data_IF_124627534951
#
_entry.id   IF_124627534951
#
_cell.length_a   1.000
_cell.length_b   1.000
_cell.length_c   1.000
_cell.angle_alpha   90.00
_cell.angle_beta   90.00
_cell.angle_gamma   90.00
#
_symmetry.space_group_name_H-M   'P 1'
#
loop_
_entity.id
_entity.type
_entity.pdbx_description
1 polymer ?
#
# COMPACT_ATOMS: atom_id res chain seq x y z
N UNK A 1 -9.67 -11.93 -6.28
CA UNK A 1 -8.90 -10.98 -6.31
C UNK A 1 -9.06 -10.24 -4.54
N UNK A 2 -7.72 -10.26 -4.17
CA UNK A 2 -7.63 -9.59 -2.71
C UNK A 2 -6.18 -9.48 -2.07
N UNK A 3 -6.02 -7.88 -1.82
CA UNK A 3 -4.49 -8.08 -0.92
C UNK A 3 -4.55 -6.39 -0.14
N UNK A 4 -4.03 -6.56 0.32
CA UNK A 4 -4.22 -5.60 1.85
C UNK A 4 -2.60 -5.25 2.32
N UNK A 5 -2.22 -3.58 2.65
CA UNK A 5 -0.80 -3.72 3.53
C UNK A 5 -0.74 -4.46 4.60
N UNK A 6 0.31 -4.89 4.90
CA UNK A 6 0.84 -5.86 5.58
C UNK A 6 1.84 -4.93 6.83
N UNK A 7 2.05 -4.05 6.54
CA UNK A 7 3.30 -3.62 6.86
C UNK A 7 3.46 -2.10 6.00
N UNK A 8 4.20 -1.08 7.42
CA UNK A 8 4.58 -0.28 7.05
C UNK A 8 6.53 0.10 7.38
N UNK A 9 7.01 0.70 6.51
CA UNK A 9 8.56 0.91 7.22
C UNK A 9 9.12 2.07 6.36
N UNK A 10 9.85 2.63 7.21
CA UNK A 10 10.53 4.18 6.82
C UNK A 10 11.64 3.52 5.60
N UNK A 11 12.07 4.23 5.01
CA UNK A 11 13.48 4.30 3.81
C UNK A 11 14.22 5.49 3.97
N UNK A 12 15.35 4.73 4.18
CA UNK A 12 16.11 6.22 4.04
C UNK A 12 16.85 6.31 2.81
N UNK A 13 18.14 7.51 2.67
CA UNK A 13 18.54 7.80 1.23
C UNK A 13 19.28 6.76 0.56
N UNK A 14 19.31 5.59 1.15
CA UNK A 14 19.62 4.49 0.18
C UNK A 14 18.65 3.69 -0.61
N UNK A 15 17.35 4.17 0.24
CA UNK A 15 16.25 2.93 0.06
C UNK A 15 16.09 2.35 0.68
N UNK A 16 16.90 1.36 1.68
CA UNK A 16 16.56 0.61 2.86
C UNK A 16 15.87 1.30 4.01
N UNK A 17 15.24 -0.34 4.16
CA UNK A 17 14.24 0.23 5.25
C UNK A 17 15.09 0.32 6.79
N UNK A 18 14.78 1.39 7.70
CA UNK A 18 14.93 1.77 8.38
C UNK A 18 13.98 1.57 9.61
N UNK A 19 14.14 1.53 11.10
CA UNK A 19 13.28 1.92 12.02
C UNK A 19 12.29 0.75 11.98
N UNK A 20 11.49 0.46 13.79
CA UNK A 20 10.51 -0.15 13.58
C UNK A 20 9.33 0.07 12.37
N UNK A 21 8.72 -1.07 12.53
CA UNK A 21 7.39 -1.84 11.61
C UNK A 21 6.41 -1.13 12.23
N UNK A 22 5.70 -0.57 11.48
CA UNK A 22 4.37 0.20 11.53
C UNK A 22 3.24 -0.88 11.09
N UNK A 23 2.26 -1.41 11.72
CA UNK A 23 0.75 -1.62 11.32
C UNK A 23 -0.43 -0.88 10.61
N UNK A 24 -0.91 -1.72 9.66
CA UNK A 24 -2.11 -0.98 9.47
C UNK A 24 -3.62 -1.32 10.29
N UNK A 25 -4.40 -0.79 9.89
CA UNK A 25 -5.67 -0.71 10.68
C UNK A 25 -6.65 -1.89 10.25
N UNK A 26 -6.73 -3.05 10.87
CA UNK A 26 -7.45 -4.53 10.99
C UNK A 26 -6.26 -5.39 10.37
N UNK A 27 -4.85 -5.06 11.15
CA UNK A 27 -3.95 -5.79 10.64
C UNK A 27 -4.00 -7.45 11.40
N UNK A 28 -3.93 -8.05 10.76
CA UNK A 28 -4.06 -9.83 11.25
C UNK A 28 -2.55 -10.41 10.78
N UNK A 29 -1.93 -11.32 11.35
CA UNK A 29 -1.11 -11.97 11.19
C UNK A 29 -1.44 -13.22 10.54
N UNK A 30 -1.26 -13.30 9.22
CA UNK A 30 -1.37 -14.05 8.11
C UNK A 30 -1.16 -15.66 8.50
N UNK A 31 0.36 -15.67 8.83
CA UNK A 31 0.60 -17.44 9.70
C UNK A 31 -0.71 -17.61 10.82
N UNK A 32 -1.25 -16.71 11.67
CA UNK A 32 -2.18 -17.32 12.58
C UNK A 32 -3.15 -18.60 12.13
N UNK A 33 -3.42 -19.17 13.36
CA UNK A 33 -4.18 -20.24 12.86
C UNK A 33 -6.16 -19.73 13.04
N UNK A 34 -6.37 -20.25 12.06
CA UNK A 34 -7.76 -19.57 11.12
C UNK A 34 -7.89 -18.02 10.85
N UNK A 35 -6.32 -17.85 10.35
CA UNK A 35 -6.71 -16.41 9.34
C UNK A 35 -7.05 -17.28 8.56
N UNK A 36 -8.24 -15.74 7.48
CA UNK A 36 -8.83 -15.70 6.01
C UNK A 36 -8.45 -14.06 5.99
N UNK A 37 -8.84 -13.86 4.32
CA UNK A 37 -8.21 -12.67 3.92
C UNK A 37 -9.18 -11.92 4.43
N UNK A 38 -10.79 -12.30 4.53
CA UNK A 38 -11.67 -11.03 4.67
C UNK A 38 -11.47 -10.90 6.28
N UNK A 39 -10.65 -11.38 7.21
CA UNK A 39 -10.00 -10.67 8.19
C UNK A 39 -9.20 -9.35 7.87
N UNK A 40 -8.10 -9.28 6.96
CA UNK A 40 -7.28 -8.32 6.51
C UNK A 40 -8.12 -7.03 6.04
N UNK A 41 -8.97 -8.01 4.36
CA UNK A 41 -8.93 -6.73 3.41
C UNK A 41 -10.17 -5.74 3.65
N UNK A 42 -10.32 -4.90 3.04
CA UNK A 42 -11.66 -4.39 2.65
C UNK A 42 -11.79 -3.89 1.28
N UNK A 43 -12.58 -4.61 1.39
CA UNK A 43 -13.08 -4.65 -0.25
C UNK A 43 -14.20 -4.32 -0.53
N UNK A 44 -14.18 -3.25 -1.65
CA UNK A 44 -15.14 -2.59 -2.41
C UNK A 44 -15.63 -3.14 -3.92
N UNK A 45 -16.94 -3.32 -3.80
CA UNK A 45 -17.57 -3.68 -4.96
C UNK A 45 -18.69 -3.15 -5.51
N UNK A 46 -18.83 -1.96 -4.92
CA UNK A 46 -20.06 -1.16 -5.31
C UNK A 46 -19.71 0.26 -4.53
N UNK A 47 -19.87 1.44 -5.30
CA UNK A 47 -19.14 2.82 -4.51
C UNK A 47 -20.37 3.83 -4.88
N UNK A 48 -21.80 3.29 -5.14
CA UNK A 48 -22.97 3.86 -4.82
C UNK A 48 -23.41 4.32 -3.98
N UNK A 49 -22.97 3.44 -2.62
CA UNK A 49 -23.70 3.52 -1.00
C UNK A 49 -22.46 4.57 -0.65
N UNK A 50 -21.27 4.67 -0.89
CA UNK A 50 -20.04 5.80 -0.39
C UNK A 50 -19.54 4.49 1.04
N UNK A 51 -19.49 3.61 0.52
CA UNK A 51 -18.86 2.67 1.39
C UNK A 51 -17.12 3.35 1.99
N UNK A 52 -16.72 2.92 3.51
CA UNK A 52 -16.18 3.53 4.40
C UNK A 52 -14.56 3.16 3.18
N UNK A 53 -13.94 4.45 3.43
CA UNK A 53 -12.94 4.01 3.20
C UNK A 53 -11.35 3.10 3.31
N UNK A 54 -11.70 3.00 5.26
CA UNK A 54 -10.78 2.57 5.94
C UNK A 54 -11.63 1.44 7.05
N UNK A 55 -10.97 0.61 7.25
CA UNK A 55 -12.05 -0.42 8.17
C UNK A 55 -11.91 0.09 9.26
N UNK A 56 -12.67 -0.27 10.09
CA UNK A 56 -13.29 0.29 11.74
C UNK A 56 -11.41 -0.07 12.36
N UNK A 57 -11.35 0.73 13.74
CA UNK A 57 -10.52 0.32 14.43
C UNK A 57 -10.88 -0.81 15.26
N UNK A 58 -10.26 -1.36 15.13
CA UNK A 58 -10.82 -2.77 16.63
C UNK A 58 -9.28 -2.24 17.55
N UNK A 59 -10.30 -2.79 19.01
CA UNK A 59 -9.70 -2.72 20.17
C UNK A 59 -8.23 -3.34 19.84
N UNK A 60 -7.90 -4.40 19.19
CA UNK A 60 -6.37 -4.97 18.90
C UNK A 60 -5.17 -3.82 18.41
N UNK A 61 -6.35 -2.77 17.62
CA UNK A 61 -5.34 -2.25 16.75
C UNK A 61 -4.44 -1.06 17.48
N UNK A 62 -4.68 -0.85 18.70
CA UNK A 62 -4.49 0.01 19.84
C UNK A 62 -3.19 -0.31 20.18
N UNK A 63 -3.03 -1.54 20.45
CA UNK A 63 -2.06 -3.03 21.23
C UNK A 63 -1.08 -2.69 19.72
N UNK A 64 -1.13 -2.36 18.86
CA UNK A 64 -0.06 -1.90 17.61
C UNK A 64 0.79 -1.67 17.22
N UNK A 65 2.16 -1.35 17.13
CA UNK A 65 3.01 0.15 16.68
C UNK A 65 2.90 0.70 15.20
N UNK A 66 2.60 1.37 15.73
CA UNK A 66 2.10 2.68 14.84
C UNK A 66 3.71 3.27 13.80
N UNK A 67 3.72 3.44 12.61
CA UNK A 67 4.69 4.06 12.29
C UNK A 67 4.91 5.31 13.27
N UNK A 68 6.41 5.42 13.33
CA UNK A 68 6.72 6.74 13.95
C UNK A 68 7.82 7.51 12.29
N UNK A 69 7.38 8.36 12.14
CA UNK A 69 7.56 9.11 10.83
C UNK A 69 7.79 10.84 11.13
N UNK A 70 8.71 11.74 10.52
CA UNK A 70 8.52 12.99 10.62
C UNK A 70 8.49 13.57 9.04
N UNK A 71 8.08 15.13 9.19
CA UNK A 71 7.78 15.50 7.86
C UNK A 71 8.80 15.26 7.11
N UNK A 72 8.44 14.86 5.48
CA UNK A 72 9.10 14.80 4.37
C UNK A 72 9.95 13.52 4.45
N UNK A 73 9.90 12.49 5.86
CA UNK A 73 10.32 10.92 5.75
C UNK A 73 9.28 10.31 4.44
N UNK A 74 10.67 9.19 4.06
CA UNK A 74 9.92 8.52 2.72
C UNK A 74 9.25 7.23 3.31
N UNK A 75 7.97 6.54 3.08
CA UNK A 75 7.35 5.29 3.67
C UNK A 75 7.04 4.57 2.57
N UNK A 76 7.29 3.17 2.88
CA UNK A 76 6.86 2.25 2.04
C UNK A 76 6.05 1.63 2.81
N UNK A 77 4.88 1.05 2.43
CA UNK A 77 3.66 0.13 2.20
C UNK A 77 3.70 -0.95 1.37
N UNK A 78 4.06 -2.15 2.44
CA UNK A 78 4.35 -3.38 1.85
C UNK A 78 3.19 -4.52 1.76
N UNK A 79 3.19 -5.07 1.23
CA UNK A 79 1.71 -5.77 0.54
C UNK A 79 2.15 -7.32 -0.11
N UNK A 80 1.56 -8.12 0.20
CA UNK A 80 1.45 -9.39 -0.92
C UNK A 80 0.50 -9.33 -2.35
N UNK A 81 1.36 -10.24 -3.31
CA UNK A 81 0.54 -10.04 -4.90
C UNK A 81 -0.71 -10.99 -4.63
N UNK A 82 -0.90 -11.65 -3.93
CA UNK A 82 -1.64 -12.52 -3.70
C UNK A 82 -1.92 -13.53 -4.81
N UNK A 83 -1.10 -13.51 -6.28
CA UNK A 83 -1.24 -14.22 -7.43
C UNK A 83 -2.00 -13.24 -8.25
N UNK A 84 -1.88 -12.00 -7.96
CA UNK A 84 -2.25 -10.87 -9.03
C UNK A 84 -1.00 -10.87 -9.67
N UNK A 85 0.11 -10.86 -10.10
CA UNK A 85 1.16 -10.61 -10.59
C UNK A 85 1.39 -12.27 -10.88
N UNK A 86 1.98 -13.14 -10.29
CA UNK A 86 2.09 -14.72 -10.79
C UNK A 86 1.44 -15.39 -11.29
N UNK A 87 -0.13 -15.19 -10.76
CA UNK A 87 -1.00 -16.33 -11.46
C UNK A 87 -1.05 -16.00 -12.84
N UNK A 88 -1.02 -16.79 -13.96
CA UNK A 88 -1.53 -16.68 -15.20
C UNK A 88 -3.01 -17.30 -15.41
N UNK A 89 -3.79 -17.58 -14.52
CA UNK A 89 -5.47 -17.87 -14.54
C UNK A 89 -6.09 -16.66 -14.43
N UNK A 90 -5.30 -15.47 -13.91
CA UNK A 90 -6.25 -14.47 -13.72
C UNK A 90 -6.15 -13.60 -14.93
N UNK A 91 -7.29 -13.74 -15.92
CA UNK A 91 -7.15 -13.07 -17.28
C UNK A 91 -8.50 -13.05 -17.48
N UNK A 92 -9.01 -11.95 -18.32
CA UNK A 92 -8.04 -10.79 -18.74
C UNK A 92 -7.64 -9.78 -17.06
N UNK A 93 -6.69 -9.27 -16.90
CA UNK A 93 -6.16 -8.10 -15.98
C UNK A 93 -5.81 -6.90 -16.73
N UNK A 94 -6.14 -6.09 -15.89
CA UNK A 94 -5.67 -4.59 -15.86
C UNK A 94 -4.43 -4.44 -16.21
N UNK A 95 -3.50 -3.88 -17.24
CA UNK A 95 -2.23 -3.45 -17.04
C UNK A 95 -1.78 -3.64 -16.01
N UNK A 96 -0.44 -4.16 -15.74
CA UNK A 96 0.28 -4.14 -14.26
C UNK A 96 -0.54 -4.46 -13.09
N UNK A 97 -1.69 -4.81 -13.35
CA UNK A 97 -2.65 -5.11 -12.06
C UNK A 97 -3.20 -4.06 -11.55
N UNK A 98 -3.25 -2.85 -12.06
CA UNK A 98 -4.14 -1.76 -11.88
C UNK A 98 -3.09 -0.65 -10.86
N UNK A 99 -4.01 -0.13 -10.27
CA UNK A 99 -3.37 1.50 -9.97
C UNK A 99 -3.68 1.59 -8.53
N UNK A 100 -2.78 1.39 -7.72
CA UNK A 100 -2.65 1.92 -6.64
C UNK A 100 -2.51 3.57 -5.92
N UNK A 101 -3.27 4.18 -5.54
CA UNK A 101 -3.35 5.51 -4.84
C UNK A 101 -3.35 5.23 -3.68
N UNK A 102 -1.74 6.22 -2.83
CA UNK A 102 -1.72 6.57 -1.55
C UNK A 102 -2.42 7.92 -1.51
N UNK A 103 -3.24 8.31 -0.37
CA UNK A 103 -3.78 9.44 -0.11
C UNK A 103 -3.15 9.11 1.30
N UNK A 104 -3.28 10.61 1.99
CA UNK A 104 -3.19 11.20 3.46
C UNK A 104 -4.08 11.88 4.03
N UNK A 105 -4.34 12.55 5.18
CA UNK A 105 -5.07 13.51 6.07
C UNK A 105 -4.76 13.43 7.70
N UNK A 106 -4.81 14.91 7.84
CA UNK A 106 -4.48 14.89 8.95
C UNK A 106 -6.26 15.19 9.82
N UNK A 107 -7.45 15.08 9.08
CA UNK A 107 -8.64 15.22 9.07
C UNK A 107 -9.86 14.25 9.24
N UNK A 108 -8.68 12.82 8.94
CA UNK A 108 -9.57 11.85 8.65
C UNK A 108 -10.43 11.57 9.63
N UNK A 109 -11.60 11.38 9.19
CA UNK A 109 -12.89 10.17 10.12
C UNK A 109 -13.20 9.17 9.52
N UNK A 110 -13.60 7.98 10.36
CA UNK A 110 -13.61 6.97 10.03
C UNK A 110 -14.79 6.67 9.22
N UNK A 111 -15.80 8.16 8.98
CA UNK A 111 -16.85 7.99 8.47
C UNK A 111 -16.72 8.22 6.69
N UNK A 112 -15.18 8.69 6.40
CA UNK A 112 -14.68 9.15 4.88
C UNK A 112 -15.40 8.04 3.85
N UNK A 113 -15.95 8.05 2.94
CA UNK A 113 -16.10 6.68 1.91
C UNK A 113 -14.98 7.34 0.97
N UNK A 114 -15.47 5.95 0.02
CA UNK A 114 -14.52 5.84 -1.25
C UNK A 114 -14.20 7.11 -2.07
N UNK A 115 -15.56 7.62 -2.21
CA UNK A 115 -15.65 8.58 -3.01
C UNK A 115 -15.45 9.45 -3.00
N UNK A 116 -15.30 10.60 -1.60
CA UNK A 116 -14.77 10.71 -1.04
C UNK A 116 -12.95 11.71 -0.74
N UNK A 117 -12.17 10.38 -1.07
CA UNK A 117 -11.05 10.10 -1.44
C UNK A 117 -10.63 9.91 -2.65
N UNK A 118 -10.69 8.59 -2.97
CA UNK A 118 -10.36 7.98 -4.92
C UNK A 118 -10.78 8.86 -5.74
N UNK A 119 -9.73 9.61 -6.36
CA UNK A 119 -10.32 10.68 -7.30
C UNK A 119 -10.99 11.99 -7.41
N UNK A 120 -10.98 12.24 -5.90
CA UNK A 120 -11.66 13.42 -5.35
C UNK A 120 -10.43 14.33 -4.36
N UNK A 121 -9.44 13.62 -3.82
CA UNK A 121 -8.57 14.45 -3.23
C UNK A 121 -6.92 14.38 -4.33
N UNK A 122 -6.81 15.60 -4.56
CA UNK A 122 -6.18 16.04 -5.62
C UNK A 122 -4.61 16.09 -4.70
N UNK A 123 -3.22 16.39 -5.52
CA UNK A 123 -1.69 16.27 -4.80
C UNK A 123 -1.72 17.70 -4.31
N UNK A 124 -2.67 18.80 -4.59
CA UNK A 124 -2.31 19.96 -3.95
C UNK A 124 -3.43 20.54 -2.86
N UNK A 125 -3.75 19.01 -2.33
CA UNK A 125 -4.51 19.08 -1.23
C UNK A 125 -6.35 19.93 -1.25
N UNK A 126 -6.10 20.41 -2.39
CA UNK A 126 -7.45 21.58 -2.81
C UNK A 126 -8.66 20.22 -3.21
N UNK A 127 -9.07 18.96 -4.14
CA UNK A 127 -9.60 18.43 -4.17
C UNK A 127 -10.73 18.11 -3.08
N UNK A 128 -12.12 17.34 -3.72
CA UNK A 128 -12.45 17.16 -2.47
C UNK A 128 -13.19 18.50 -1.60
N UNK A 129 -13.62 17.22 -0.50
CA UNK A 129 -13.85 17.94 0.80
C UNK A 129 -12.63 18.89 1.49
N UNK A 130 -11.40 18.65 0.97
CA UNK A 130 -10.20 19.41 1.14
C UNK A 130 -9.69 19.17 2.41
N UNK A 131 -10.07 17.67 2.88
CA UNK A 131 -9.48 16.89 3.83
C UNK A 131 -8.32 16.52 3.84
N UNK A 132 -7.84 16.05 2.80
CA UNK A 132 -6.68 15.18 2.47
C UNK A 132 -6.23 15.53 1.24
N UNK A 133 -4.88 14.96 0.74
CA UNK A 133 -4.10 14.92 -0.66
C UNK A 133 -3.55 13.20 -0.72
N UNK A 134 -3.63 13.53 -2.23
CA UNK A 134 -2.53 12.28 -2.90
C UNK A 134 -1.51 12.57 -2.74
N UNK A 135 -0.69 11.50 -2.04
CA UNK A 135 0.37 11.48 -2.11
C UNK A 135 1.36 10.92 -2.98
N UNK A 136 0.72 9.72 -3.83
CA UNK A 136 1.80 9.23 -4.98
C UNK A 136 0.56 8.07 -5.82
N UNK A 137 0.36 8.06 -6.71
CA UNK A 137 0.40 6.73 -7.57
C UNK A 137 1.51 5.82 -8.23
N UNK A 138 1.06 4.64 -8.06
CA UNK A 138 1.92 3.60 -8.70
C UNK A 138 1.28 2.39 -9.45
N UNK A 139 1.55 1.59 -9.74
CA UNK A 139 1.51 0.52 -10.50
C UNK A 139 1.17 -0.67 -9.36
N UNK A 140 0.07 -1.53 -9.42
CA UNK A 140 0.06 -2.34 -8.13
C UNK A 140 1.18 -3.24 -8.03
N UNK A 141 1.26 -3.87 -9.69
CA UNK A 141 3.00 -4.80 -9.76
C UNK A 141 4.04 -3.93 -9.72
N UNK A 142 4.79 -3.75 -9.11
CA UNK A 142 6.16 -3.00 -8.96
C UNK A 142 7.35 -3.36 -9.36
N UNK A 143 6.76 -4.27 -10.55
CA UNK A 143 7.82 -4.93 -10.69
C UNK A 143 8.72 -5.86 -10.41
N UNK A 144 9.26 -5.93 -9.14
CA UNK A 144 9.82 -7.03 -8.10
C UNK A 144 9.43 -8.14 -7.41
N UNK A 145 7.97 -7.88 -7.37
CA UNK A 145 7.17 -8.65 -6.69
C UNK A 145 6.84 -9.53 -6.99
N UNK A 146 6.92 -11.35 -5.76
CA UNK A 146 6.18 -12.28 -6.45
C UNK A 146 6.11 -13.06 -5.20
N UNK A 147 4.86 -13.67 -5.28
CA UNK A 147 4.92 -14.95 -4.07
C UNK A 147 4.91 -16.21 -4.78
N UNK A 148 5.03 -17.13 -3.79
CA UNK A 148 4.96 -18.82 -3.64
C UNK A 148 4.18 -19.16 -4.03
N UNK A 149 2.73 -19.01 -4.70
CA UNK A 149 1.45 -19.38 -4.63
C UNK A 149 1.64 -21.34 -4.72
N UNK A 150 2.31 -21.96 -4.17
CA UNK A 150 2.39 -24.05 -4.39
C UNK A 150 3.30 -24.01 -5.15
N UNK A 151 4.68 -23.66 -5.60
CA UNK A 151 5.86 -24.39 -6.63
C UNK A 151 5.46 -23.80 -7.83
N UNK A 152 5.60 -22.55 -8.45
CA UNK A 152 5.35 -22.63 -9.65
C UNK A 152 6.33 -22.02 -10.44
N UNK A 153 7.77 -22.62 -10.56
CA UNK A 153 8.72 -22.04 -11.33
C UNK A 153 7.98 -22.55 -12.60
N UNK A 154 6.80 -22.70 -13.02
CA UNK A 154 6.02 -23.30 -14.38
C UNK A 154 5.72 -21.78 -14.76
N UNK A 155 5.42 -20.84 -13.88
CA UNK A 155 4.91 -19.21 -14.25
C UNK A 155 6.11 -18.52 -14.21
N UNK A 156 6.21 -18.11 -15.96
CA UNK A 156 7.43 -17.48 -16.02
C UNK A 156 7.79 -16.07 -15.32
N UNK A 157 7.19 -15.57 -14.89
CA UNK A 157 7.39 -14.18 -13.93
C UNK A 157 7.71 -14.35 -12.50
N UNK A 158 6.88 -15.55 -12.15
CA UNK A 158 7.69 -16.17 -10.58
C UNK A 158 8.84 -16.88 -10.92
N UNK A 159 9.28 -17.58 -12.06
CA UNK A 159 10.65 -18.07 -12.01
C UNK A 159 11.75 -16.97 -12.47
N UNK A 160 11.48 -15.87 -12.93
CA UNK A 160 12.30 -15.20 -13.49
C UNK A 160 12.82 -14.02 -12.83
N UNK A 161 11.64 -13.76 -11.37
CA UNK A 161 12.13 -12.94 -10.02
C UNK A 161 12.54 -13.53 -9.32
N UNK A 162 12.20 -14.48 -8.99
CA UNK A 162 13.13 -15.87 -7.80
C UNK A 162 15.02 -15.82 -8.66
N UNK A 163 15.00 -16.07 -9.51
CA UNK A 163 15.97 -16.14 -10.30
C UNK A 163 16.98 -15.30 -9.72
N UNK A 164 16.58 -13.83 -10.19
CA UNK A 164 17.09 -12.60 -9.53
C UNK A 164 16.95 -12.30 -8.48
N UNK A 165 16.38 -12.28 -7.32
CA UNK A 165 16.31 -12.28 -5.76
C UNK A 165 16.34 -13.69 -5.34
N UNK A 166 16.56 -14.77 -5.35
CA UNK A 166 16.55 -16.02 -4.91
C UNK A 166 15.73 -15.64 -3.30
N UNK A 167 14.57 -15.75 -3.05
CA UNK A 167 13.78 -15.84 -1.54
C UNK A 167 12.35 -16.54 -2.62
N UNK A 168 11.59 -17.15 -1.33
CA UNK A 168 10.46 -17.81 -1.77
C UNK A 168 9.21 -16.88 -2.04
N UNK A 169 9.35 -15.62 -1.46
CA UNK A 169 8.58 -14.28 -2.16
C UNK A 169 9.18 -13.43 -1.90
N UNK A 170 8.72 -12.31 -2.04
CA UNK A 170 8.91 -10.84 -1.97
C UNK A 170 7.82 -9.64 -2.20
N UNK A 171 7.39 -9.07 -0.81
CA UNK A 171 6.21 -8.11 -0.85
C UNK A 171 6.61 -7.10 -2.03
N UNK A 172 5.39 -6.76 -2.57
CA UNK A 172 5.04 -5.55 -3.45
C UNK A 172 5.48 -4.31 -2.52
N UNK A 173 5.58 -3.49 -3.10
CA UNK A 173 5.91 -1.70 -2.04
C UNK A 173 5.24 -0.63 -2.99
N UNK A 174 4.77 -0.23 -2.32
CA UNK A 174 3.89 1.19 -2.55
C UNK A 174 4.45 2.52 -1.81
N UNK A 175 5.35 3.46 -2.35
CA UNK A 175 5.85 4.64 -1.47
C UNK A 175 5.61 5.64 -1.87
N UNK A 176 5.72 6.41 -1.01
CA UNK A 176 5.36 7.42 -0.70
C UNK A 176 6.26 8.58 0.16
N UNK A 177 6.32 10.03 0.20
CA UNK A 177 7.19 10.95 0.39
C UNK A 177 5.76 11.51 2.24
N UNK A 178 6.14 11.71 2.92
CA UNK A 178 5.23 12.62 3.73
C UNK A 178 5.79 14.37 3.50
N UNK A 179 4.07 14.69 3.79
CA UNK A 179 4.34 16.22 3.10
C UNK A 179 5.22 16.57 3.99
N UNK A 180 5.95 18.28 3.68
CA UNK A 180 6.82 18.51 4.27
C UNK A 180 7.03 19.37 5.38
N UNK A 181 5.42 19.95 5.26
CA UNK A 181 4.77 21.18 5.77
C UNK A 181 3.54 20.46 7.01
N UNK A 182 3.48 18.96 7.28
CA UNK A 182 2.92 18.43 8.61
C UNK A 182 3.71 18.85 9.71
N UNK A 183 2.60 18.78 10.74
CA UNK A 183 3.44 19.28 11.62
C UNK A 183 3.94 18.35 12.43
N UNK A 184 4.90 18.34 13.46
CA UNK A 184 5.89 17.22 14.12
C UNK A 184 5.25 16.52 15.01
N UNK A 185 4.01 16.31 15.22
CA UNK A 185 3.08 15.64 16.42
C UNK A 185 2.19 15.14 16.17
N UNK A 186 0.98 14.66 16.75
CA UNK A 186 -0.25 13.95 16.25
C UNK A 186 0.05 13.01 15.13
N UNK A 187 -0.86 12.40 14.83
CA UNK A 187 -1.49 11.58 13.83
C UNK A 187 -1.96 12.21 12.64
N UNK A 188 -1.24 11.40 11.33
CA UNK A 188 -1.70 11.44 10.06
C UNK A 188 -1.82 9.48 9.80
N UNK A 189 -3.31 10.05 9.18
CA UNK A 189 -3.64 8.69 8.57
C UNK A 189 -3.50 8.51 6.70
N UNK A 190 -2.97 7.73 6.36
CA UNK A 190 -2.38 7.27 5.33
C UNK A 190 -3.48 6.09 4.37
N UNK A 191 -3.72 5.92 3.60
CA UNK A 191 -4.65 5.38 2.84
C UNK A 191 -3.90 4.55 1.19
N UNK A 192 -3.99 3.57 1.42
CA UNK A 192 -3.59 2.67 0.00
C UNK A 192 -4.53 2.36 -0.40
N UNK A 193 -5.33 2.77 -1.71
CA UNK A 193 -6.40 2.74 -2.45
C UNK A 193 -6.09 1.88 -3.61
N UNK A 194 -5.99 0.57 -3.68
CA UNK A 194 -5.60 -0.69 -5.15
C UNK A 194 -7.35 -0.35 -5.67
N UNK A 195 -7.16 0.25 -7.15
CA UNK A 195 -8.37 -0.35 -7.68
C UNK A 195 -7.87 -1.14 -9.00
N UNK A 196 -8.52 -1.76 -9.01
CA UNK A 196 -8.68 -2.96 -10.16
C UNK A 196 -9.46 -3.35 -10.59
N UNK A 197 -10.01 -3.13 -11.66
CA UNK A 197 -10.96 -2.87 -12.66
C UNK A 197 -11.08 -4.31 -12.89
N UNK A 198 -12.31 -5.82 -12.35
CA UNK A 198 -12.49 -6.29 -13.23
C UNK A 198 -13.00 -6.24 -14.57
N UNK A 199 -11.71 -7.22 -15.56
CA UNK A 199 -12.61 -6.87 -16.60
C UNK A 199 -13.32 -8.02 -16.98
N UNK A 200 -14.58 -7.58 -17.61
CA UNK A 200 -15.54 -8.45 -17.90
C UNK A 200 -15.83 -8.97 -19.13
N UNK A 201 -15.69 -7.78 -20.18
CA UNK A 201 -15.69 -7.63 -21.57
C UNK A 201 -14.44 -6.89 -21.86
N UNK A 202 -14.54 -6.70 -23.04
CA UNK A 202 -13.55 -5.70 -24.02
C UNK A 202 -14.36 -4.33 -23.73
N UNK A 203 -15.60 -4.10 -23.37
CA UNK A 203 -16.38 -2.68 -23.03
C UNK A 203 -16.94 -2.66 -21.53
N UNK A 204 -16.61 -3.30 -21.39
CA UNK A 204 -17.47 -3.48 -19.43
C UNK A 204 -16.31 -4.27 -18.71
N UNK A 205 -16.20 -3.28 -17.78
CA UNK A 205 -15.21 -3.69 -16.13
C UNK A 205 -16.02 -3.80 -15.29
N UNK A 206 -15.99 -4.13 -14.14
CA UNK A 206 -16.79 -3.68 -12.84
C UNK A 206 -15.76 -3.38 -11.74
N UNK A 207 -16.42 -2.72 -10.70
CA UNK A 207 -15.80 -2.20 -9.69
C UNK A 207 -15.24 -3.49 -8.80
N UNK A 208 -13.86 -3.22 -8.69
CA UNK A 208 -13.41 -4.09 -8.11
C UNK A 208 -12.39 -3.08 -7.12
N UNK A 209 -12.27 -2.73 -5.53
CA UNK A 209 -10.86 -1.90 -4.72
C UNK A 209 -10.90 -2.29 -3.53
N UNK A 210 -9.40 -2.54 -3.66
CA UNK A 210 -9.10 -2.78 -2.12
C UNK A 210 -8.47 -1.79 -1.20
N UNK A 211 -9.00 -1.61 0.12
CA UNK A 211 -8.20 -0.22 0.48
C UNK A 211 -7.81 -0.58 1.93
N UNK A 212 -6.68 -0.18 2.30
CA UNK A 212 -5.41 -0.40 3.61
C UNK A 212 -5.24 1.08 4.37
N UNK A 213 -5.80 0.97 5.56
CA UNK A 213 -5.68 2.26 5.89
C UNK A 213 -4.60 2.04 6.94
N UNK A 214 -3.22 3.23 7.57
CA UNK A 214 -2.67 3.41 8.53
C UNK A 214 -2.42 4.24 8.94
N UNK A 215 -1.98 4.37 10.69
CA UNK A 215 -1.78 5.64 10.99
C UNK A 215 -0.45 6.24 11.69
N UNK A 216 0.25 6.58 10.68
CA UNK A 216 1.29 7.50 11.44
C UNK A 216 1.76 8.33 12.45
N UNK A 217 2.57 7.76 13.57
CA UNK A 217 2.83 8.73 14.71
C UNK A 217 3.68 9.93 14.35
N UNK A 218 3.33 10.99 14.06
CA UNK A 218 4.50 12.63 13.92
C UNK A 218 5.21 12.76 14.59
N UNK A 219 6.79 12.85 14.21
CA UNK A 219 7.54 13.35 15.14
C UNK A 219 8.57 14.19 15.06
N UNK A 220 9.24 15.19 15.37
CA UNK A 220 10.32 16.34 15.16
C UNK A 220 10.51 16.16 13.73
N UNK A 221 11.01 17.07 13.11
CA UNK A 221 11.42 16.74 11.85
C UNK A 221 13.10 16.51 11.90
N UNK A 222 13.59 15.61 11.62
CA UNK A 222 15.15 15.86 11.32
C UNK A 222 15.50 17.11 10.37
N UNK A 223 16.85 17.48 10.67
CA UNK A 223 17.57 18.88 9.91
C UNK A 223 17.30 18.40 8.50
N UNK A 224 16.88 19.15 7.63
CA UNK A 224 16.84 18.86 6.23
C UNK A 224 17.86 18.09 5.52
N UNK A 225 17.89 16.71 5.43
CA UNK A 225 18.91 16.22 4.61
C UNK A 225 18.53 16.79 3.17
N UNK A 226 19.23 16.70 2.16
CA UNK A 226 19.11 17.14 0.84
C UNK A 226 19.45 15.70 0.47
N UNK A 227 19.16 14.94 1.34
CA UNK A 227 19.45 13.62 0.53
C UNK A 227 18.22 12.79 -0.36
N UNK A 228 18.87 12.38 -1.38
CA UNK A 228 17.97 11.73 -2.44
C UNK A 228 17.83 10.38 -1.99
N UNK A 229 16.33 9.97 -1.66
CA UNK A 229 16.14 8.96 -1.16
C UNK A 229 15.74 8.23 -2.74
N UNK A 230 16.19 6.87 -2.36
CA UNK A 230 15.84 5.75 -3.89
C UNK A 230 14.78 5.03 -3.13
N UNK A 231 13.73 5.62 -3.94
CA UNK A 231 11.88 4.56 -3.64
C UNK A 231 11.62 4.00 -5.46
N UNK A 232 10.93 3.21 -5.11
CA UNK A 232 9.85 2.66 -6.37
C UNK A 232 9.18 3.60 -6.51
N UNK A 233 9.49 4.19 -7.95
CA UNK A 233 7.80 5.08 -8.17
C UNK A 233 8.49 4.94 -9.81
N UNK A 234 7.01 4.09 -10.13
CA UNK A 234 7.02 4.11 -11.93
C UNK A 234 7.83 2.65 -11.69
N UNK A 235 7.88 1.42 -11.31
CA UNK A 235 8.12 0.74 -11.21
C UNK A 235 10.42 0.62 -11.54
N UNK A 236 10.68 1.30 -10.96
CA UNK A 236 11.99 1.43 -10.21
C UNK A 236 12.18 0.18 -9.49
N UNK A 237 12.53 -0.60 -10.20
CA UNK A 237 13.38 -1.44 -8.70
C UNK A 237 13.99 -1.48 -7.26
N UNK A 238 13.68 -1.50 -6.27
CA UNK A 238 14.41 -0.93 -5.44
C UNK A 238 15.17 -1.68 -4.35
N UNK A 239 16.32 -2.05 -4.98
CA UNK A 239 17.36 -3.59 -4.58
C UNK A 239 17.58 -2.84 -3.15
N UNK A 240 17.64 -1.82 -2.73
CA UNK A 240 18.06 -1.78 -0.67
C UNK A 240 17.13 -1.96 0.15
N UNK A 241 15.59 -2.03 -0.24
CA UNK A 241 14.22 -2.08 0.07
C UNK A 241 13.99 -3.86 -0.13
N UNK A 242 15.00 -4.79 -1.19
CA UNK A 242 14.61 -5.82 -0.99
C UNK A 242 15.89 -6.59 -0.54
N UNK A 243 16.67 -5.82 -0.16
CA UNK A 243 17.89 -6.54 0.47
C UNK A 243 17.51 -6.30 2.12
N UNK A 244 16.68 -5.41 2.56
CA UNK A 244 16.45 -5.47 3.94
C UNK A 244 14.82 -5.85 4.17
N UNK A 245 14.16 -6.86 3.52
CA UNK A 245 13.23 -7.95 4.08
C UNK A 245 14.15 -8.79 4.04
N UNK A 246 15.62 -9.36 3.91
CA UNK A 246 16.07 -10.59 4.06
C UNK A 246 16.60 -10.45 5.80
#
# INVERSE_FOLDING_TARGET
>A
AHSWVETLRKIDSTGAFTGPVGYPIGYHNRTALGFNDDMAQNKILDTTTNPVVCKPKANAYATLDRLSAAPGDYVAMLYQENGHVTQPNITPRPYRDGIVNIYGSLHHEDSDGINDVLNSWTADGKGGNGKGQLLATHYYDDGQCYQNAGQNFAIPIYAARYKEHGLDELYCQSDFKLPDDLPESGTYTVMWVWDWPLIVSDTQNSTEIYTSCAEIELGPAKSAQNEKVMFNKANKVNNAGIASQL
#
